data_IF_998806959161
#
_entry.id   IF_998806959161
#
_cell.length_a   1.000
_cell.length_b   1.000
_cell.length_c   1.000
_cell.angle_alpha   90.00
_cell.angle_beta   90.00
_cell.angle_gamma   90.00
#
_symmetry.space_group_name_H-M   'P 1'
#
loop_
_entity.id
_entity.type
_entity.pdbx_description
1 polymer ?
#
# COMPACT_ATOMS: atom_id res chain seq x y z
N UNK A 1 1.44 6.06 13.49
CA UNK A 1 0.09 7.11 13.47
C UNK A 1 -0.74 7.45 14.72
N UNK A 2 -0.92 6.95 15.55
CA UNK A 2 -0.99 7.28 16.77
C UNK A 2 -0.41 8.55 17.64
N UNK A 3 1.02 8.56 17.26
CA UNK A 3 1.76 9.43 17.77
C UNK A 3 1.38 10.71 16.85
N UNK A 4 1.41 10.62 15.31
CA UNK A 4 0.76 11.62 14.64
C UNK A 4 -0.67 12.48 15.14
N UNK A 5 -1.28 11.57 15.28
CA UNK A 5 -3.12 11.80 15.62
C UNK A 5 -2.39 12.26 16.86
N UNK A 6 -1.95 12.24 18.05
CA UNK A 6 -1.98 12.75 19.67
C UNK A 6 -1.49 13.91 19.67
N UNK A 7 -0.54 14.58 18.51
CA UNK A 7 -0.18 15.98 18.16
C UNK A 7 -1.03 16.85 17.17
N UNK A 8 -2.39 17.05 17.36
CA UNK A 8 -2.99 17.65 16.49
C UNK A 8 -2.55 19.27 15.79
N UNK A 9 -2.15 19.77 17.18
CA UNK A 9 -1.40 21.18 16.75
C UNK A 9 0.08 21.24 16.23
N UNK A 10 0.23 20.08 15.65
CA UNK A 10 1.96 20.05 14.73
C UNK A 10 1.32 19.43 13.48
N UNK A 11 1.01 18.36 13.63
CA UNK A 11 0.66 17.30 12.69
C UNK A 11 -0.90 17.37 12.22
N UNK A 12 -1.09 17.15 10.58
CA UNK A 12 -2.13 16.64 10.43
C UNK A 12 -1.76 15.50 9.07
N UNK A 13 -2.90 14.38 9.95
CA UNK A 13 -2.74 13.31 9.41
C UNK A 13 -3.62 13.20 8.06
N UNK A 14 -3.16 13.54 6.52
CA UNK A 14 -3.95 13.71 5.57
C UNK A 14 -4.30 11.83 5.31
N UNK A 15 -3.42 11.48 5.72
CA UNK A 15 -3.66 9.62 5.10
C UNK A 15 -2.59 8.67 4.68
N UNK A 16 -2.37 7.20 4.15
CA UNK A 16 -1.22 6.52 3.83
C UNK A 16 -2.08 6.74 2.24
N UNK A 17 -0.52 6.59 1.64
CA UNK A 17 -0.55 6.83 -0.25
C UNK A 17 0.43 5.47 -0.46
N UNK A 18 -0.06 4.74 -0.85
CA UNK A 18 0.90 3.31 -1.46
C UNK A 18 0.67 3.76 -2.90
N UNK A 19 1.69 3.31 -3.51
CA UNK A 19 2.41 2.78 -4.81
C UNK A 19 1.95 1.98 -5.47
N UNK A 20 0.75 1.81 -6.66
CA UNK A 20 -0.17 0.68 -7.21
C UNK A 20 0.32 0.07 -8.12
N UNK A 21 0.66 -1.34 -8.02
CA UNK A 21 1.75 -2.46 -8.88
C UNK A 21 2.62 -2.55 -7.68
N UNK A 22 2.77 -1.65 -6.52
CA UNK A 22 3.91 -2.31 -5.98
C UNK A 22 3.82 -3.82 -5.15
N UNK A 23 4.48 -5.13 -4.92
CA UNK A 23 4.27 -5.54 -4.56
C UNK A 23 3.97 -5.55 -2.77
N UNK A 24 4.48 -4.52 -2.47
CA UNK A 24 4.61 -4.14 -0.68
C UNK A 24 3.28 -3.51 -0.69
N UNK A 25 3.35 -2.35 -1.65
CA UNK A 25 2.23 -0.86 -1.28
C UNK A 25 1.48 -0.51 -2.04
N UNK A 26 1.18 -1.36 -3.24
CA UNK A 26 -0.26 -1.58 -3.51
C UNK A 26 -1.34 -0.84 -3.16
N UNK A 27 -2.36 -0.69 -3.39
CA UNK A 27 -3.84 -0.51 -2.74
C UNK A 27 -4.78 -0.85 -3.53
N UNK A 28 -5.08 -0.34 -4.94
CA UNK A 28 -6.20 -0.57 -5.74
C UNK A 28 -5.49 -2.29 -6.56
N UNK A 29 -4.65 -2.22 -6.48
CA UNK A 29 -3.65 -3.58 -7.15
C UNK A 29 -2.12 -3.54 -6.64
N UNK A 30 -1.68 -4.79 -6.93
CA UNK A 30 -0.25 -5.46 -6.81
C UNK A 30 0.24 -6.26 -7.74
N UNK A 31 1.46 -6.33 -7.60
CA UNK A 31 1.90 -7.73 -8.29
C UNK A 31 2.05 -8.75 -7.41
N UNK A 32 1.26 -9.53 -7.70
CA UNK A 32 0.88 -10.74 -7.05
C UNK A 32 2.29 -11.94 -7.66
N UNK A 33 2.61 -12.93 -6.86
CA UNK A 33 3.42 -14.19 -7.65
C UNK A 33 3.86 -15.28 -6.02
N UNK A 34 4.37 -16.28 -6.56
CA UNK A 34 5.03 -17.18 -5.28
C UNK A 34 6.64 -17.05 -5.38
N UNK A 35 7.03 -15.78 -5.07
CA UNK A 35 8.30 -15.29 -5.88
C UNK A 35 9.19 -15.13 -3.88
N UNK A 36 8.50 -15.26 -2.69
CA UNK A 36 8.64 -15.06 -1.29
C UNK A 36 9.49 -14.08 -1.16
N UNK A 37 10.16 -13.64 -1.90
CA UNK A 37 11.35 -12.47 -1.81
C UNK A 37 12.20 -12.05 -2.85
N UNK A 38 13.40 -11.73 -2.60
CA UNK A 38 14.76 -11.73 -3.36
C UNK A 38 14.41 -12.33 -5.01
N UNK A 39 14.66 -11.79 -5.69
CA UNK A 39 15.07 -13.01 -7.15
C UNK A 39 16.63 -13.50 -7.67
N UNK A 40 17.42 -12.54 -6.92
CA UNK A 40 19.15 -12.64 -6.75
C UNK A 40 19.46 -14.42 -6.21
N UNK A 41 20.35 -14.91 -6.74
CA UNK A 41 20.94 -16.36 -6.70
C UNK A 41 20.02 -17.11 -6.88
N UNK A 42 18.80 -16.93 -7.70
CA UNK A 42 17.25 -17.92 -8.14
C UNK A 42 18.07 -18.71 -9.30
N UNK A 43 17.85 -20.29 -8.80
CA UNK A 43 18.15 -21.08 -10.07
C UNK A 43 17.05 -21.22 -11.12
N UNK A 44 15.72 -20.72 -10.38
CA UNK A 44 14.28 -20.84 -11.16
C UNK A 44 13.74 -19.32 -11.83
N UNK A 45 14.14 -18.62 -12.15
CA UNK A 45 14.20 -17.30 -12.20
C UNK A 45 12.94 -17.31 -13.19
N UNK A 46 13.15 -17.64 -14.39
CA UNK A 46 11.91 -17.61 -15.61
C UNK A 46 11.24 -18.00 -14.92
N UNK A 47 10.92 -19.17 -14.03
CA UNK A 47 9.42 -19.82 -13.81
C UNK A 47 8.77 -18.70 -12.90
N UNK A 48 10.00 -18.21 -11.66
CA UNK A 48 9.53 -17.53 -10.89
C UNK A 48 8.71 -16.18 -11.59
N UNK A 49 9.17 -15.69 -12.79
CA UNK A 49 8.47 -14.66 -13.27
C UNK A 49 7.19 -14.67 -13.94
N UNK A 50 7.73 -15.94 -14.94
CA UNK A 50 6.04 -16.39 -15.49
C UNK A 50 4.82 -16.23 -14.72
N UNK A 51 5.27 -16.93 -13.53
CA UNK A 51 4.27 -16.42 -12.57
C UNK A 51 3.82 -15.48 -11.67
N UNK A 52 4.09 -14.33 -12.30
CA UNK A 52 4.31 -12.70 -12.03
C UNK A 52 2.89 -12.14 -12.91
N UNK A 53 2.17 -11.98 -11.76
CA UNK A 53 0.45 -11.37 -12.39
C UNK A 53 -0.37 -10.04 -11.47
N UNK A 54 -0.25 -9.48 -11.92
CA UNK A 54 -1.32 -8.04 -11.50
C UNK A 54 -2.82 -8.85 -11.03
N UNK A 55 -2.78 -8.20 -9.49
CA UNK A 55 -4.12 -8.64 -8.93
C UNK A 55 -4.43 -7.40 -8.47
N UNK A 56 -5.92 -7.38 -8.15
CA UNK A 56 -6.76 -6.53 -7.61
C UNK A 56 -6.67 -6.50 -5.66
N UNK A 57 -6.31 -5.53 -5.33
CA UNK A 57 -5.85 -5.58 -3.76
C UNK A 57 -4.85 -5.36 -2.92
N UNK A 58 -4.59 -5.29 -1.52
CA UNK A 58 -3.35 -4.33 -1.19
C UNK A 58 -2.31 -5.76 -1.38
N UNK A 59 -1.04 -4.61 -1.36
CA UNK A 59 0.19 -5.43 -1.42
C UNK A 59 0.77 -5.84 0.11
N UNK A 60 1.54 -6.54 0.10
CA UNK A 60 1.79 -7.31 1.46
C UNK A 60 1.85 -6.39 2.87
N UNK A 61 2.39 -5.59 2.77
CA UNK A 61 2.51 -4.40 3.70
C UNK A 61 1.28 -3.33 4.09
N UNK A 62 0.40 -3.58 3.19
CA UNK A 62 -0.58 -2.01 3.32
C UNK A 62 -1.68 -3.26 3.83
N UNK A 63 -2.05 -4.54 3.52
CA UNK A 63 -3.19 -5.71 4.11
C UNK A 63 -2.45 -5.58 5.52
N UNK A 64 -1.09 -5.80 5.53
CA UNK A 64 -0.99 -5.99 7.24
C UNK A 64 -0.87 -4.68 7.94
N UNK A 65 -0.62 -3.53 7.25
CA UNK A 65 -1.12 -1.98 7.79
C UNK A 65 -2.19 -1.51 7.83
N UNK A 66 -3.70 -2.54 7.35
CA UNK A 66 -4.72 -1.99 7.18
C UNK A 66 -5.44 -2.87 8.24
N UNK A 67 -5.11 -4.42 8.75
CA UNK A 67 -5.02 -4.76 9.76
C UNK A 67 -4.96 -4.34 10.80
N UNK A 68 -3.53 -3.46 11.33
CA UNK A 68 -3.35 -3.00 12.22
C UNK A 68 -4.24 -1.81 12.82
N UNK A 69 -4.52 -1.05 11.57
CA UNK A 69 -5.10 -0.37 11.80
C UNK A 69 -6.77 -0.22 12.11
N UNK A 70 -7.42 -1.43 11.44
CA UNK A 70 -8.01 -1.90 11.91
C UNK A 70 -8.41 -2.62 13.71
N UNK A 71 -7.53 -3.50 13.95
CA UNK A 71 -7.34 -3.78 15.35
C UNK A 71 -7.18 -2.47 16.07
N UNK A 72 -6.58 -1.64 15.74
CA UNK A 72 -6.73 -0.40 16.85
C UNK A 72 -7.68 0.80 16.49
N UNK A 73 -8.53 0.26 15.94
CA UNK A 73 -10.25 1.23 15.80
C UNK A 73 -9.57 2.70 14.87
N UNK A 74 -8.48 2.58 14.10
CA UNK A 74 -8.43 3.91 13.38
C UNK A 74 -8.49 3.80 12.11
N UNK A 75 -8.83 2.87 11.14
CA UNK A 75 -9.27 2.48 10.20
C UNK A 75 -10.48 3.12 9.31
N UNK A 76 -11.21 4.01 10.39
CA UNK A 76 -12.14 5.09 9.99
C UNK A 76 -11.44 6.16 10.34
N UNK A 77 -10.33 6.61 10.69
CA UNK A 77 -9.89 8.00 11.11
C UNK A 77 -8.66 8.21 10.43
N UNK A 78 -8.38 6.85 9.55
CA UNK A 78 -7.03 7.15 8.04
C UNK A 78 -7.42 6.90 7.35
N UNK A 79 -7.77 7.67 6.24
CA UNK A 79 -8.03 7.23 4.83
C UNK A 79 -6.74 6.38 4.32
N UNK A 80 -6.38 5.48 3.52
CA UNK A 80 -5.48 4.68 2.66
C UNK A 80 -6.34 4.89 1.10
N UNK A 81 -5.36 5.65 0.41
CA UNK A 81 -5.57 5.63 -1.25
C UNK A 81 -4.25 5.55 -1.83
N UNK A 82 -4.53 5.45 -3.41
CA UNK A 82 -3.30 4.81 -4.34
C UNK A 82 -2.59 5.90 -4.89
N UNK A 83 -1.24 5.49 -5.08
CA UNK A 83 -0.82 7.08 -5.88
C UNK A 83 -0.75 5.86 -7.37
N UNK A 84 -1.71 5.97 -8.37
CA UNK A 84 -1.32 5.80 -9.97
C UNK A 84 -0.65 6.84 -10.99
N UNK A 85 0.72 7.27 -11.60
CA UNK A 85 0.99 8.21 -11.85
C UNK A 85 -0.33 8.79 -13.17
N UNK A 86 -0.82 7.67 -13.73
CA UNK A 86 -1.77 8.53 -15.09
C UNK A 86 -2.93 8.82 -14.29
N UNK A 87 -3.08 8.92 -13.34
CA UNK A 87 -4.54 8.99 -12.71
C UNK A 87 -4.01 9.71 -10.72
N UNK A 88 -3.56 10.62 -10.93
CA UNK A 88 -2.85 11.58 -9.77
C UNK A 88 -3.89 12.03 -9.25
N UNK A 89 -5.19 12.39 -9.44
CA UNK A 89 -6.25 13.32 -8.92
C UNK A 89 -6.35 11.53 -7.63
N UNK A 90 -6.65 10.67 -7.43
CA UNK A 90 -7.04 9.81 -6.86
C UNK A 90 -6.07 10.03 -5.25
N UNK A 91 -5.01 9.97 -5.16
CA UNK A 91 -3.95 10.95 -4.08
C UNK A 91 -3.82 11.93 -4.30
N UNK A 92 -4.55 13.25 -4.79
CA UNK A 92 -4.42 14.38 -4.96
C UNK A 92 -5.74 14.72 -4.04
N UNK A 93 -6.66 14.18 -3.70
CA UNK A 93 -8.43 14.42 -3.38
C UNK A 93 -7.96 14.09 -1.68
N UNK A 94 -6.69 13.82 -1.45
CA UNK A 94 -6.77 14.14 0.08
C UNK A 94 -6.09 15.25 0.90
N UNK A 95 -5.46 16.17 -0.30
CA UNK A 95 -5.45 18.03 -0.32
C UNK A 95 -6.72 18.46 -0.32
N UNK A 96 -7.70 18.13 -0.95
CA UNK A 96 -9.23 18.59 -0.92
C UNK A 96 -9.92 18.44 0.09
N UNK A 97 -10.36 19.82 0.81
CA UNK A 97 -10.75 20.10 2.06
C UNK A 97 -12.63 19.95 2.24
#
# INVERSE_FOLDING_TARGET
>A
MKEYLAHPERFRLLGVVGVDGSPSCGVDYTSAGNWYGSFSGRKDLEQTLKGARLATGYGIFMDELCKMLREEGLAQRITVTSLFAPEPEKCLSLLEE
#
